data_IF_670991346088
#
_entry.id   IF_670991346088
#
_cell.length_a   1.000
_cell.length_b   1.000
_cell.length_c   1.000
_cell.angle_alpha   90.00
_cell.angle_beta   90.00
_cell.angle_gamma   90.00
#
_symmetry.space_group_name_H-M   'P 1'
#
loop_
_entity.id
_entity.type
_entity.pdbx_description
1 polymer ?
#
# COMPACT_ATOMS: atom_id res chain seq x y z
N UNK A 1 15.86 -13.39 -2.96
CA UNK A 1 14.63 -12.04 -2.38
C UNK A 1 14.59 -11.05 -3.91
N UNK A 2 13.49 -11.25 -4.46
CA UNK A 2 12.58 -10.66 -5.89
C UNK A 2 12.02 -9.53 -5.26
N UNK A 3 12.66 -8.13 -5.17
CA UNK A 3 12.06 -7.23 -5.35
C UNK A 3 11.34 -7.22 -6.43
N UNK A 4 9.83 -7.45 -6.74
CA UNK A 4 8.88 -7.27 -7.48
C UNK A 4 8.57 -6.08 -8.59
N UNK A 5 9.52 -5.56 -9.05
CA UNK A 5 9.34 -4.23 -9.42
C UNK A 5 8.66 -4.52 -10.89
N UNK A 6 7.61 -5.02 -10.95
CA UNK A 6 6.63 -4.92 -12.33
C UNK A 6 5.18 -4.73 -12.10
N UNK A 7 5.16 -3.59 -11.29
CA UNK A 7 3.98 -2.44 -11.89
C UNK A 7 3.53 -1.15 -12.23
N UNK A 8 3.60 -1.41 -13.98
CA UNK A 8 4.09 -0.39 -14.53
C UNK A 8 2.79 0.59 -14.29
N UNK A 9 3.24 2.19 -13.71
CA UNK A 9 2.67 3.05 -13.88
C UNK A 9 2.63 4.05 -12.97
N UNK A 10 3.24 4.96 -12.68
CA UNK A 10 3.18 6.42 -11.72
C UNK A 10 2.32 7.22 -12.06
N UNK A 11 1.10 7.90 -11.11
CA UNK A 11 0.40 8.44 -11.65
C UNK A 11 0.52 9.71 -10.57
N UNK A 12 0.45 9.94 -9.46
CA UNK A 12 0.58 10.73 -8.37
C UNK A 12 1.47 9.87 -7.37
N UNK A 13 2.42 10.50 -7.23
CA UNK A 13 3.38 9.67 -6.00
C UNK A 13 2.39 10.68 -4.46
N UNK A 14 1.28 10.15 -4.11
CA UNK A 14 0.76 10.40 -3.11
C UNK A 14 1.29 10.46 -1.94
N UNK A 15 1.98 11.80 -1.37
CA UNK A 15 2.62 11.46 -0.33
C UNK A 15 1.58 11.71 0.86
N UNK A 16 1.87 10.34 1.84
CA UNK A 16 1.18 10.20 2.61
C UNK A 16 1.64 10.83 3.94
N UNK A 17 1.19 11.98 5.17
CA UNK A 17 1.55 11.94 6.01
C UNK A 17 2.28 11.03 7.34
N UNK A 18 2.99 11.64 8.17
CA UNK A 18 3.04 10.71 9.26
C UNK A 18 2.31 10.28 9.93
N UNK A 19 0.86 11.11 10.39
CA UNK A 19 -0.08 10.88 11.09
C UNK A 19 -1.34 10.02 10.48
N UNK A 20 -1.56 9.88 9.18
CA UNK A 20 -1.87 8.93 8.46
C UNK A 20 -1.40 7.84 8.67
N UNK A 21 -0.11 7.53 8.54
CA UNK A 21 0.84 6.85 8.36
C UNK A 21 0.73 5.97 9.78
N UNK A 22 0.76 6.33 10.80
CA UNK A 22 0.55 5.77 12.15
C UNK A 22 -1.41 5.39 12.72
N UNK A 23 -2.04 6.21 11.07
CA UNK A 23 -3.41 5.86 11.62
C UNK A 23 -4.06 5.00 10.71
N UNK A 24 -3.02 4.44 9.71
CA UNK A 24 -3.30 3.36 9.16
C UNK A 24 -2.40 2.15 10.01
N UNK A 25 -1.49 2.21 10.54
CA UNK A 25 -0.65 1.19 11.66
C UNK A 25 -1.59 0.87 12.29
N UNK A 26 -2.97 1.50 13.36
CA UNK A 26 -3.68 1.13 13.94
C UNK A 26 -4.57 0.27 13.97
N UNK A 27 -5.23 0.48 12.55
CA UNK A 27 -6.43 -0.18 11.83
C UNK A 27 -5.88 -2.02 11.94
N UNK A 28 -6.34 -2.65 12.12
CA UNK A 28 -6.40 -4.34 12.30
C UNK A 28 -7.83 -4.68 12.39
N UNK A 29 -8.06 -5.53 11.25
CA UNK A 29 -9.45 -6.17 10.58
C UNK A 29 -9.21 -7.07 9.98
N UNK A 30 -9.49 -8.56 10.03
CA UNK A 30 -9.75 -9.37 9.41
C UNK A 30 -9.64 -9.78 7.36
N UNK A 31 -10.33 -8.47 7.11
CA UNK A 31 -11.21 -8.48 5.82
C UNK A 31 -10.30 -7.35 5.32
N UNK A 32 -9.47 -6.61 5.77
CA UNK A 32 -8.54 -5.48 5.37
C UNK A 32 -7.18 -5.79 5.45
N UNK A 33 -6.15 -5.48 4.25
CA UNK A 33 -4.72 -5.98 3.96
C UNK A 33 -4.09 -4.91 5.11
N UNK A 34 -3.35 -5.19 5.97
CA UNK A 34 -2.38 -5.02 7.35
C UNK A 34 -1.68 -4.14 6.56
N UNK A 35 -1.50 -3.28 7.17
CA UNK A 35 -0.02 -2.15 7.15
C UNK A 35 0.88 -3.05 7.95
N UNK A 36 2.19 -3.47 7.51
CA UNK A 36 3.09 -3.89 7.76
C UNK A 36 4.41 -3.13 8.33
N UNK A 37 4.67 -2.01 7.52
CA UNK A 37 5.22 -0.70 7.99
C UNK A 37 5.34 0.28 7.01
N UNK A 38 6.32 1.19 7.30
CA UNK A 38 6.32 2.57 6.43
C UNK A 38 7.58 3.48 6.55
N UNK A 39 8.14 3.93 5.60
CA UNK A 39 8.97 4.63 5.68
C UNK A 39 8.63 6.02 5.41
N UNK A 40 9.04 6.80 6.10
CA UNK A 40 8.41 8.37 6.13
C UNK A 40 10.04 9.65 5.87
N UNK A 41 10.18 9.58 4.65
CA UNK A 41 11.29 10.93 4.55
C UNK A 41 10.42 12.28 3.51
N UNK A 42 11.29 13.30 4.18
CA UNK A 42 11.38 14.38 3.42
C UNK A 42 10.39 14.49 2.07
N UNK A 43 11.34 13.68 1.15
CA UNK A 43 10.66 13.66 -0.41
C UNK A 43 10.68 12.16 -0.92
N UNK A 44 9.88 11.54 0.08
CA UNK A 44 9.64 10.00 -0.18
C UNK A 44 8.96 9.35 1.31
N UNK A 45 8.33 8.79 0.54
CA UNK A 45 7.33 7.83 1.42
C UNK A 45 6.95 5.81 0.80
N UNK A 46 7.30 5.39 1.79
CA UNK A 46 7.19 3.84 1.15
C UNK A 46 6.16 3.50 2.16
N UNK A 47 4.77 2.38 1.70
CA UNK A 47 3.79 2.23 2.80
C UNK A 47 4.33 0.19 2.09
N UNK A 48 4.21 -0.68 3.49
CA UNK A 48 4.40 -1.83 2.96
C UNK A 48 3.37 -2.20 3.68
N UNK A 49 2.69 -2.91 2.69
CA UNK A 49 0.91 -3.96 3.05
C UNK A 49 1.71 -5.64 3.10
N UNK A 50 0.85 -5.80 3.69
CA UNK A 50 0.59 -7.67 3.25
C UNK A 50 0.43 -7.91 1.70
N UNK A 51 0.48 -9.03 1.50
CA UNK A 51 0.81 -9.05 -0.48
C UNK A 51 -0.68 -9.83 -0.54
N UNK A 52 -1.43 -9.04 -1.37
CA UNK A 52 -3.16 -9.93 -1.74
C UNK A 52 -2.51 -10.33 -3.06
N UNK A 53 -2.87 -11.90 -3.25
CA UNK A 53 -2.28 -12.41 -3.83
C UNK A 53 -3.63 -12.88 -5.16
N UNK A 54 -4.65 -11.99 -4.87
CA UNK A 54 -5.88 -11.73 -5.79
C UNK A 54 -6.07 -10.73 -6.46
N UNK A 55 -5.44 -9.60 -6.59
CA UNK A 55 -5.61 -8.56 -7.08
C UNK A 55 -6.60 -7.33 -5.89
N UNK A 56 -6.56 -6.21 -7.05
CA UNK A 56 -7.54 -5.01 -6.50
C UNK A 56 -9.22 -5.77 -6.27
N UNK A 57 -9.73 -5.14 -5.33
CA UNK A 57 -11.10 -4.99 -5.54
C UNK A 57 -12.39 -4.62 -6.71
N UNK A 58 -10.88 -3.89 -7.06
CA UNK A 58 -11.03 -2.91 -8.17
C UNK A 58 -11.41 -3.96 -9.69
N UNK A 59 -10.63 -4.55 -9.65
CA UNK A 59 -10.32 -5.75 -10.79
C UNK A 59 -10.99 -6.57 -10.68
N UNK A 60 -11.62 -7.16 -9.67
CA UNK A 60 -12.63 -7.71 -9.26
C UNK A 60 -13.89 -7.69 -9.31
N UNK A 61 -14.21 -6.49 -9.27
CA UNK A 61 -15.78 -5.84 -9.76
C UNK A 61 -16.18 -5.26 -11.20
N UNK A 62 -15.27 -4.54 -11.50
CA UNK A 62 -15.04 -3.52 -12.76
C UNK A 62 -14.50 -4.71 -13.96
N UNK A 63 -13.79 -5.80 -14.06
CA UNK A 63 -12.76 -6.48 -14.67
C UNK A 63 -11.40 -5.56 -14.45
N UNK A 64 -10.28 -6.41 -15.12
CA UNK A 64 -9.17 -6.02 -15.29
C UNK A 64 -8.78 -5.33 -17.15
#
# INVERSE_FOLDING_TARGET
MECLQHSPRPKHVWKISKEEADSLGEIHHPKLVKLLGYCYEDTKSLLVFEYSHKGSLHDHIFGS
#
